data_IF_764361911036
#
_entry.id   IF_764361911036
#
_cell.length_a   1.000
_cell.length_b   1.000
_cell.length_c   1.000
_cell.angle_alpha   90.00
_cell.angle_beta   90.00
_cell.angle_gamma   90.00
#
_symmetry.space_group_name_H-M   'P 1'
#
loop_
_entity.id
_entity.type
_entity.pdbx_description
1 polymer ?
#
# COMPACT_ATOMS: atom_id res chain seq x y z
N UNK A 1 5.22 19.81 -16.10
CA UNK A 1 4.01 20.00 -15.10
C UNK A 1 3.07 19.17 -14.82
N UNK A 2 2.94 17.40 -14.65
CA UNK A 2 1.49 16.85 -14.75
C UNK A 2 2.16 15.81 -14.06
N UNK A 3 3.22 15.49 -13.37
CA UNK A 3 3.53 14.18 -12.58
C UNK A 3 2.83 14.26 -11.12
N UNK A 4 2.95 16.07 -10.75
CA UNK A 4 2.18 15.68 -9.28
C UNK A 4 0.59 15.96 -9.54
N UNK A 5 0.44 16.32 -10.48
CA UNK A 5 -1.22 16.42 -10.72
C UNK A 5 -1.81 15.21 -11.07
N UNK A 6 -1.11 14.31 -11.48
CA UNK A 6 -1.31 12.55 -11.72
C UNK A 6 -0.87 11.69 -10.29
N UNK A 7 -0.19 12.25 -9.45
CA UNK A 7 -0.15 11.97 -7.94
C UNK A 7 -1.40 12.30 -7.11
N UNK A 8 -1.85 13.62 -7.29
CA UNK A 8 -3.14 13.65 -6.68
C UNK A 8 -4.44 13.11 -7.46
N UNK A 9 -4.37 13.19 -8.30
CA UNK A 9 -5.57 12.40 -8.62
C UNK A 9 -5.82 10.96 -8.96
N UNK A 10 -4.86 9.76 -8.21
CA UNK A 10 -4.39 8.82 -8.04
C UNK A 10 -4.21 8.35 -6.22
N UNK A 11 -4.35 10.08 -5.61
CA UNK A 11 -4.42 10.41 -4.35
C UNK A 11 -5.91 10.17 -4.24
N UNK A 12 -6.84 10.77 -5.10
CA UNK A 12 -8.21 11.21 -4.86
C UNK A 12 -8.77 10.12 -5.15
N UNK A 13 -8.71 8.98 -5.86
CA UNK A 13 -8.91 7.60 -5.93
C UNK A 13 -8.96 6.68 -4.99
N UNK A 14 -7.55 6.92 -4.71
CA UNK A 14 -7.29 6.65 -2.72
C UNK A 14 -8.80 6.82 -1.60
N UNK A 15 -9.17 7.97 -1.83
CA UNK A 15 -10.63 8.04 -0.89
C UNK A 15 -11.49 7.39 -1.36
N UNK A 16 -11.66 6.84 -2.62
CA UNK A 16 -12.73 6.14 -3.10
C UNK A 16 -12.84 4.70 -2.35
N UNK A 17 -11.64 4.49 -1.71
CA UNK A 17 -11.52 3.37 -1.79
C UNK A 17 -11.96 2.64 -0.45
N UNK A 18 -12.40 0.99 -0.14
CA UNK A 18 -13.08 0.85 1.33
C UNK A 18 -12.26 0.91 2.56
N UNK A 19 -12.50 1.15 3.17
CA UNK A 19 -11.88 0.66 5.22
C UNK A 19 -10.46 -0.32 5.14
N UNK A 20 -11.48 -1.01 4.65
CA UNK A 20 -10.47 -2.97 4.55
C UNK A 20 -9.00 -2.40 3.81
N UNK A 21 -9.38 -1.93 2.72
CA UNK A 21 -8.63 -1.75 1.19
C UNK A 21 -7.00 -0.44 1.86
N UNK A 22 -8.15 0.45 2.81
CA UNK A 22 -7.14 1.89 3.14
C UNK A 22 -6.33 0.99 4.58
N UNK A 23 -6.75 0.62 5.02
CA UNK A 23 -5.80 -0.70 6.43
C UNK A 23 -4.83 -1.47 6.16
N UNK A 24 -5.17 -1.95 4.45
CA UNK A 24 -4.23 -2.73 3.84
C UNK A 24 -3.12 -1.86 3.71
N UNK A 25 -3.44 -0.97 2.81
CA UNK A 25 -2.63 -0.11 1.83
C UNK A 25 -1.23 0.91 2.87
N UNK A 26 -2.17 1.49 4.37
CA UNK A 26 -1.28 1.38 5.25
C UNK A 26 0.10 0.92 5.61
N UNK A 27 -0.11 -0.37 5.86
CA UNK A 27 0.88 -1.73 6.14
C UNK A 27 1.71 -1.79 4.61
N UNK A 28 1.60 -1.43 3.58
CA UNK A 28 2.07 -1.23 2.12
C UNK A 28 3.12 -0.46 2.07
N UNK A 29 2.71 0.84 3.04
CA UNK A 29 3.47 2.52 2.43
C UNK A 29 4.29 2.44 3.45
N UNK A 30 4.06 2.15 4.63
CA UNK A 30 5.22 1.93 5.75
C UNK A 30 5.68 3.66 6.47
N UNK A 31 4.44 4.80 6.60
CA UNK A 31 4.48 5.89 6.35
C UNK A 31 5.04 7.04 4.95
N UNK A 32 4.91 5.91 4.30
CA UNK A 32 5.66 6.94 2.77
C UNK A 32 4.26 6.36 1.49
N UNK A 33 3.19 7.44 1.76
CA UNK A 33 1.98 6.63 0.88
C UNK A 33 2.16 7.27 -0.30
N UNK A 34 2.41 8.76 -1.02
CA UNK A 34 3.24 9.12 -1.85
C UNK A 34 4.12 8.32 -2.33
N UNK A 35 5.39 7.93 -1.77
CA UNK A 35 6.16 7.35 -2.63
C UNK A 35 5.59 5.78 -3.49
N UNK A 36 4.74 5.26 -2.58
CA UNK A 36 4.25 3.82 -2.78
C UNK A 36 3.22 4.43 -3.86
N UNK A 37 2.50 5.34 -4.44
CA UNK A 37 2.09 5.73 -5.36
C UNK A 37 2.62 6.14 -6.07
N UNK A 38 4.00 6.60 -6.38
CA UNK A 38 4.69 6.30 -7.23
C UNK A 38 5.14 5.80 -8.20
N UNK A 39 5.53 4.96 -7.31
CA UNK A 39 5.92 3.29 -7.45
C UNK A 39 5.33 3.03 -8.77
N UNK A 40 3.47 2.57 -8.16
CA UNK A 40 2.72 2.11 -9.15
C UNK A 40 2.51 2.86 -10.30
N UNK A 41 2.22 4.34 -10.27
CA UNK A 41 2.63 5.21 -11.60
C UNK A 41 3.98 5.06 -12.24
N UNK A 42 4.83 4.71 -11.94
CA UNK A 42 5.81 4.62 -12.55
C UNK A 42 5.65 3.24 -13.17
N UNK A 43 5.29 2.42 -12.80
CA UNK A 43 5.51 0.98 -13.61
C UNK A 43 4.51 0.47 -14.42
N UNK A 44 3.23 1.65 -14.32
CA UNK A 44 2.70 2.07 -15.86
C UNK A 44 2.53 3.34 -16.24
N UNK A 45 4.19 3.64 -16.63
CA UNK A 45 4.35 4.95 -17.50
C UNK A 45 3.24 6.08 -17.45
N UNK A 46 2.86 6.80 -16.06
CA UNK A 46 2.14 7.40 -15.42
C UNK A 46 0.68 7.43 -15.74
N UNK A 47 0.20 6.17 -15.86
CA UNK A 47 -1.48 5.80 -16.48
C UNK A 47 -2.07 5.64 -14.90
N UNK A 48 -2.90 7.20 -14.83
CA UNK A 48 -3.77 6.85 -13.23
C UNK A 48 -4.91 5.44 -13.54
N UNK A 49 -5.76 5.20 -14.41
CA UNK A 49 -6.73 4.55 -14.43
C UNK A 49 -6.12 2.99 -14.64
N UNK A 50 -4.49 2.76 -15.18
CA UNK A 50 -4.21 1.47 -15.19
C UNK A 50 -3.05 1.46 -14.29
N UNK A 51 -2.97 2.64 -13.24
CA UNK A 51 -2.00 2.30 -12.04
C UNK A 51 -3.23 2.16 -10.65
N UNK A 52 -4.31 2.98 -10.86
CA UNK A 52 -5.03 2.56 -9.38
C UNK A 52 -6.23 1.04 -9.89
N UNK A 53 -5.83 0.38 -10.82
CA UNK A 53 -6.52 -0.90 -11.12
C UNK A 53 -5.43 -2.15 -10.62
N UNK A 54 -4.20 -1.72 -10.88
CA UNK A 54 -2.92 -2.34 -10.73
C UNK A 54 -2.67 -2.41 -8.70
N UNK A 55 -3.26 -1.36 -8.20
CA UNK A 55 -3.07 -0.95 -7.24
C UNK A 55 -4.35 -1.50 -5.85
N UNK A 56 -5.62 -1.39 -6.77
CA UNK A 56 -6.70 -2.62 -5.86
C UNK A 56 -6.35 -4.12 -6.24
N UNK A 57 -5.77 -4.26 -7.35
CA UNK A 57 -5.50 -5.69 -7.63
C UNK A 57 -4.72 -5.92 -6.54
N UNK A 58 -3.73 -5.58 -6.01
CA UNK A 58 -2.60 -5.65 -5.01
C UNK A 58 -3.36 -5.88 -4.08
N UNK A 59 -4.20 -5.03 -3.64
CA UNK A 59 -4.85 -5.03 -2.20
C UNK A 59 -5.90 -5.73 -1.79
N UNK A 60 -6.35 -6.47 -3.07
CA UNK A 60 -7.37 -7.41 -3.17
C UNK A 60 -6.38 -8.68 -2.78
N UNK A 61 -5.77 -8.99 -3.47
CA UNK A 61 -4.76 -9.94 -3.31
C UNK A 61 -4.33 -9.96 -2.09
N UNK A 62 -4.08 -8.93 -1.66
CA UNK A 62 -3.29 -8.81 0.03
C UNK A 62 -4.32 -9.69 1.03
N UNK A 63 -5.68 -8.50 0.76
CA UNK A 63 -7.07 -8.96 1.42
C UNK A 63 -7.11 -10.21 1.19
N UNK A 64 -7.70 -10.99 0.03
CA UNK A 64 -7.66 -12.19 -0.31
C UNK A 64 -6.66 -13.47 0.55
N UNK A 65 -5.41 -13.44 0.84
CA UNK A 65 -4.39 -14.04 1.08
C UNK A 65 -4.06 -13.51 2.51
N UNK A 66 -4.87 -12.75 2.96
CA UNK A 66 -4.48 -12.38 4.34
C UNK A 66 -2.86 -12.89 5.14
N UNK A 67 -2.34 -11.48 3.76
CA UNK A 67 -1.00 -11.75 4.04
C UNK A 67 -0.53 -10.67 5.11
N UNK A 68 -1.37 -9.67 5.88
CA UNK A 68 -0.87 -8.67 6.55
C UNK A 68 -0.88 -9.64 7.38
N UNK A 69 -1.09 -10.75 8.03
CA UNK A 69 -1.66 -11.68 9.22
C UNK A 69 -0.30 -11.94 9.39
N UNK A 70 0.56 -12.20 8.37
CA UNK A 70 1.75 -12.88 8.04
C UNK A 70 2.73 -12.57 9.01
N UNK A 71 2.94 -10.93 8.44
CA UNK A 71 4.31 -10.42 9.70
C UNK A 71 3.46 -10.26 10.82
N UNK A 72 2.39 -10.33 11.48
CA UNK A 72 2.34 -10.32 13.13
C UNK A 72 3.33 -11.16 13.47
N UNK A 73 3.53 -12.70 12.73
CA UNK A 73 3.94 -13.74 13.17
C UNK A 73 5.53 -13.66 13.13
N UNK A 74 6.12 -12.82 12.05
CA UNK A 74 7.30 -12.21 12.33
C UNK A 74 7.25 -11.11 13.48
N UNK A 75 6.75 -10.22 13.59
CA UNK A 75 7.22 -9.47 14.42
C UNK A 75 7.47 -9.93 16.15
N UNK A 76 6.05 -10.97 16.40
CA UNK A 76 6.14 -11.77 17.37
C UNK A 76 7.50 -12.67 17.71
N UNK A 77 7.78 -13.53 16.89
CA UNK A 77 8.95 -14.33 16.44
C UNK A 77 9.90 -14.15 16.54
N UNK A 78 10.36 -12.90 16.17
CA UNK A 78 11.64 -12.06 16.26
C UNK A 78 11.44 -10.91 17.23
N UNK A 79 10.46 -10.68 17.78
CA UNK A 79 10.78 -9.90 19.47
C UNK A 79 10.93 -10.83 20.21
N UNK A 80 11.76 -11.75 20.31
CA UNK A 80 12.29 -12.31 21.55
C UNK A 80 12.56 -11.47 22.55
N UNK A 81 12.33 -11.19 23.65
CA UNK A 81 12.89 -10.27 24.59
C UNK A 81 14.26 -9.61 24.57
N UNK A 82 14.23 -8.45 24.44
CA UNK A 82 15.02 -7.49 24.85
C UNK A 82 14.69 -7.07 26.25
N UNK A 83 14.17 -8.24 27.35
CA UNK A 83 14.14 -8.17 28.44
C UNK A 83 15.23 -8.50 29.01
N UNK A 84 16.76 -8.03 28.73
CA UNK A 84 17.62 -8.64 30.18
C UNK A 84 17.43 -8.40 31.72
N UNK A 85 17.62 -8.92 32.26
CA UNK A 85 17.37 -9.02 33.90
C UNK A 85 17.61 -7.54 34.77
#
# INVERSE_FOLDING_TARGET
>A
MAFHDTIKQLAELMDEMTEQQKKVFQNVHQGYPSEALVRFLKAREWNVPKAHKMLLDCLNWRLQNEIDNILTFISESYCFPMRGP
#
